data_IF_809275770705
#
_entry.id   IF_809275770705
#
_cell.length_a   1.000
_cell.length_b   1.000
_cell.length_c   1.000
_cell.angle_alpha   90.00
_cell.angle_beta   90.00
_cell.angle_gamma   90.00
#
_symmetry.space_group_name_H-M   'P 1'
#
loop_
_entity.id
_entity.type
_entity.pdbx_description
1 polymer ?
#
# COMPACT_ATOMS: atom_id res chain seq x y z
N UNK A 1 9.64 -32.09 -18.77
CA UNK A 1 9.16 -31.33 -20.35
C UNK A 1 7.41 -30.62 -20.13
N UNK A 2 7.06 -30.17 -20.52
CA UNK A 2 5.55 -29.47 -19.98
C UNK A 2 4.23 -29.79 -20.88
N UNK A 3 3.46 -30.49 -20.81
CA UNK A 3 2.59 -30.78 -21.81
C UNK A 3 1.48 -29.17 -22.43
N UNK A 4 0.74 -28.95 -22.88
CA UNK A 4 -0.12 -28.04 -23.38
C UNK A 4 -1.28 -27.71 -22.02
N UNK A 5 -1.47 -29.15 -21.50
CA UNK A 5 -2.77 -29.42 -20.50
C UNK A 5 -2.02 -29.26 -19.20
N UNK A 6 -0.72 -29.25 -19.07
CA UNK A 6 0.00 -28.60 -17.57
C UNK A 6 0.20 -27.26 -18.22
N UNK A 7 0.48 -26.41 -18.74
CA UNK A 7 0.19 -25.24 -19.12
C UNK A 7 -0.69 -24.13 -18.97
N UNK A 8 -2.21 -24.99 -19.34
CA UNK A 8 -3.31 -24.36 -18.98
C UNK A 8 -3.92 -24.75 -17.76
N UNK A 9 -3.37 -25.72 -16.66
CA UNK A 9 -3.38 -25.91 -15.37
C UNK A 9 -3.12 -24.96 -15.25
N UNK A 10 -1.78 -25.14 -15.14
CA UNK A 10 -0.77 -23.50 -14.57
C UNK A 10 -1.52 -22.15 -14.60
N UNK A 11 -2.21 -22.22 -15.69
CA UNK A 11 -2.98 -21.27 -15.91
C UNK A 11 -4.54 -20.84 -14.74
N UNK A 12 -4.31 -21.88 -14.60
CA UNK A 12 -5.72 -22.17 -13.79
C UNK A 12 -5.55 -21.83 -12.43
N UNK A 13 -4.58 -22.30 -12.06
CA UNK A 13 -3.78 -22.48 -10.57
C UNK A 13 -3.18 -20.68 -10.34
N UNK A 14 -2.87 -19.88 -11.63
CA UNK A 14 -2.90 -18.43 -11.22
C UNK A 14 -3.93 -17.61 -10.86
N UNK A 15 -5.93 -18.35 -11.12
CA UNK A 15 -6.70 -18.19 -10.88
C UNK A 15 -6.72 -17.17 -12.46
N UNK A 16 -6.65 -17.95 -13.58
CA UNK A 16 -7.18 -16.92 -14.61
C UNK A 16 -7.94 -18.15 -15.29
N UNK A 17 -9.26 -17.42 -15.73
CA UNK A 17 -10.46 -17.52 -16.22
C UNK A 17 -10.19 -17.29 -17.52
N UNK A 18 -11.36 -18.72 -18.42
CA UNK A 18 -11.39 -18.76 -19.91
C UNK A 18 -11.75 -17.14 -20.39
N UNK A 19 -12.42 -16.29 -19.87
CA UNK A 19 -13.43 -14.99 -20.13
C UNK A 19 -12.42 -13.80 -20.05
N UNK A 20 -11.25 -14.06 -19.46
CA UNK A 20 -10.26 -13.08 -19.34
C UNK A 20 -9.70 -12.33 -20.14
N UNK A 21 -9.42 -10.87 -20.24
CA UNK A 21 -8.31 -9.84 -20.74
C UNK A 21 -7.20 -9.85 -20.20
N UNK A 22 -6.43 -10.52 -20.49
CA UNK A 22 -4.57 -10.56 -20.46
C UNK A 22 -3.99 -10.43 -21.34
N UNK A 23 -2.95 -9.36 -20.82
CA UNK A 23 -1.71 -8.83 -21.88
C UNK A 23 -0.54 -9.55 -20.82
N UNK A 24 0.00 -10.13 -22.09
CA UNK A 24 1.44 -10.81 -21.88
C UNK A 24 2.65 -10.40 -22.02
N UNK A 25 3.40 -10.05 -21.11
CA UNK A 25 4.80 -9.94 -21.17
C UNK A 25 5.61 -11.39 -20.96
N UNK A 26 6.35 -12.09 -21.65
CA UNK A 26 6.96 -13.06 -21.78
C UNK A 26 8.16 -13.39 -22.09
N UNK A 27 9.37 -14.47 -21.29
CA UNK A 27 10.26 -14.72 -22.00
C UNK A 27 10.22 -15.78 -22.00
N UNK A 28 10.17 -16.53 -23.12
CA UNK A 28 10.18 -18.23 -23.66
C UNK A 28 11.22 -18.73 -22.87
N UNK A 29 12.57 -18.31 -22.90
CA UNK A 29 13.39 -19.30 -22.08
C UNK A 29 13.56 -19.62 -20.85
N UNK A 30 12.60 -18.59 -19.96
CA UNK A 30 12.37 -19.14 -18.71
C UNK A 30 10.96 -20.28 -18.48
N UNK A 31 10.38 -20.76 -19.33
CA UNK A 31 9.15 -21.90 -19.08
C UNK A 31 9.90 -23.11 -18.96
N UNK A 32 10.81 -23.54 -19.39
CA UNK A 32 11.44 -24.57 -19.33
C UNK A 32 11.55 -25.33 -20.81
N UNK A 33 11.45 -26.75 -20.58
CA UNK A 33 11.51 -27.35 -21.58
C UNK A 33 9.90 -28.10 -21.96
N UNK A 34 9.18 -28.03 -23.17
CA UNK A 34 7.88 -27.61 -23.35
C UNK A 34 7.80 -28.73 -24.59
N UNK A 35 6.53 -29.72 -24.69
CA UNK A 35 6.58 -30.61 -25.70
C UNK A 35 5.83 -29.32 -26.71
N UNK A 36 6.58 -29.40 -27.94
CA UNK A 36 6.57 -28.71 -29.61
C UNK A 36 6.69 -27.53 -28.62
N UNK A 37 7.65 -27.00 -28.35
CA UNK A 37 7.92 -26.01 -28.11
C UNK A 37 7.15 -24.75 -27.91
N UNK A 38 7.48 -23.57 -28.44
CA UNK A 38 6.54 -22.31 -28.38
C UNK A 38 5.11 -21.66 -28.92
N UNK A 39 4.94 -23.17 -29.99
CA UNK A 39 3.89 -23.52 -30.44
C UNK A 39 2.38 -23.69 -29.43
N UNK A 40 3.05 -24.70 -28.89
CA UNK A 40 2.43 -25.38 -27.53
C UNK A 40 2.26 -24.16 -26.66
N UNK A 41 3.08 -23.85 -25.69
CA UNK A 41 2.50 -22.66 -25.04
C UNK A 41 1.31 -20.96 -25.82
N UNK A 42 1.45 -21.36 -27.12
CA UNK A 42 0.47 -20.32 -27.28
C UNK A 42 -0.70 -20.98 -28.00
N UNK A 43 -0.83 -22.07 -28.11
CA UNK A 43 -2.08 -23.02 -28.11
C UNK A 43 -2.78 -23.28 -27.08
N UNK A 44 -2.06 -23.41 -26.05
CA UNK A 44 -2.60 -23.61 -24.60
C UNK A 44 -2.85 -22.05 -23.96
N UNK A 45 -2.45 -20.90 -24.35
CA UNK A 45 -2.89 -19.62 -24.33
C UNK A 45 -4.52 -19.21 -25.05
N UNK A 46 -4.14 -19.29 -26.50
CA UNK A 46 -5.25 -19.05 -27.41
C UNK A 46 -6.51 -19.97 -27.05
N UNK A 47 -5.95 -21.43 -26.56
CA UNK A 47 -7.02 -22.82 -26.42
C UNK A 47 -8.16 -22.19 -24.68
N UNK A 48 -6.85 -21.32 -23.47
CA UNK A 48 -7.32 -21.42 -22.82
C UNK A 48 -8.86 -19.86 -22.49
N UNK A 49 -8.25 -18.77 -23.56
CA UNK A 49 -8.62 -17.78 -23.06
C UNK A 49 -9.73 -17.31 -24.43
N UNK A 50 -10.49 -18.40 -24.95
CA UNK A 50 -11.37 -18.65 -26.27
C UNK A 50 -12.17 -17.39 -25.94
N UNK A 51 -12.99 -17.15 -24.48
CA UNK A 51 -13.95 -16.36 -24.43
C UNK A 51 -13.85 -14.96 -23.93
N UNK A 52 -12.58 -15.08 -24.19
CA UNK A 52 -11.41 -13.89 -23.78
C UNK A 52 -10.85 -12.83 -24.61
N UNK A 53 -9.93 -11.73 -24.14
CA UNK A 53 -9.33 -11.36 -24.71
C UNK A 53 -7.70 -12.35 -24.84
N UNK A 54 -6.68 -12.17 -25.46
CA UNK A 54 -5.66 -12.99 -25.34
C UNK A 54 -4.41 -11.59 -26.37
N UNK A 55 -4.19 -10.60 -25.45
CA UNK A 55 -3.48 -9.65 -25.98
C UNK A 55 -1.62 -9.79 -26.02
N UNK A 56 -0.96 -9.36 -26.59
CA UNK A 56 0.71 -9.07 -26.60
C UNK A 56 1.07 -7.91 -27.19
N UNK A 57 2.33 -7.39 -26.27
CA UNK A 57 2.45 -5.98 -27.11
C UNK A 57 3.44 -6.63 -28.51
N UNK A 58 3.04 -5.40 -29.27
CA UNK A 58 3.90 -6.01 -30.61
C UNK A 58 4.70 -4.53 -30.94
N UNK A 59 5.18 -3.59 -30.35
CA UNK A 59 6.62 -2.99 -30.15
C UNK A 59 7.28 -2.68 -31.43
N UNK A 60 7.75 -1.78 -31.98
CA UNK A 60 8.16 -1.70 -33.42
C UNK A 60 9.14 -0.03 -32.75
N UNK A 61 9.57 0.42 -31.89
CA UNK A 61 9.89 1.06 -31.32
C UNK A 61 11.52 1.39 -32.02
N UNK A 62 11.99 0.00 -32.09
CA UNK A 62 13.46 -0.22 -32.46
C UNK A 62 13.89 -0.16 -33.85
N UNK A 63 12.64 0.18 -34.60
CA UNK A 63 12.83 -0.20 -36.55
C UNK A 63 12.38 1.28 -36.74
N UNK A 64 10.50 1.65 -36.20
CA UNK A 64 10.35 2.95 -36.65
C UNK A 64 10.83 4.30 -36.29
N UNK A 65 10.97 5.10 -37.11
CA UNK A 65 11.92 6.12 -36.81
C UNK A 65 11.68 7.06 -38.00
N UNK A 66 12.50 7.91 -38.13
CA UNK A 66 12.41 9.26 -39.25
C UNK A 66 13.35 8.64 -40.16
N UNK A 67 14.21 7.49 -40.33
CA UNK A 67 14.60 7.26 -41.05
C UNK A 67 13.62 6.18 -42.18
N UNK A 68 12.71 5.25 -41.05
CA UNK A 68 12.27 3.99 -41.73
C UNK A 68 10.93 4.67 -40.71
N UNK A 69 10.29 5.36 -41.79
CA UNK A 69 8.98 6.28 -41.44
C UNK A 69 7.51 5.60 -41.67
N UNK A 70 7.82 4.20 -42.17
CA UNK A 70 6.18 3.71 -42.35
C UNK A 70 6.02 2.09 -41.81
N UNK A 71 4.97 2.49 -41.20
CA UNK A 71 4.86 1.37 -40.31
C UNK A 71 3.95 0.34 -41.26
N UNK A 72 4.39 -0.69 -41.66
CA UNK A 72 3.19 -2.03 -42.03
C UNK A 72 2.80 -3.11 -41.43
N UNK A 73 1.65 -3.36 -40.57
CA UNK A 73 1.45 -3.80 -39.10
C UNK A 73 1.59 -5.23 -39.97
N UNK A 74 1.76 -5.99 -40.99
CA UNK A 74 1.98 -6.65 -41.89
C UNK A 74 2.93 -7.59 -41.70
N UNK A 75 3.99 -6.57 -42.05
CA UNK A 75 5.35 -6.80 -42.52
C UNK A 75 6.30 -6.71 -41.26
N UNK A 76 5.95 -5.73 -40.24
CA UNK A 76 7.06 -4.83 -39.19
C UNK A 76 7.36 -6.03 -38.04
N UNK A 77 8.05 -6.65 -38.04
CA UNK A 77 8.41 -7.61 -36.68
C UNK A 77 8.67 -7.32 -35.56
N UNK A 78 8.17 -7.48 -34.42
CA UNK A 78 7.70 -7.18 -33.11
C UNK A 78 9.29 -6.83 -32.33
N UNK A 79 9.83 -5.67 -31.14
CA UNK A 79 10.56 -6.07 -30.24
C UNK A 79 11.01 -7.00 -29.27
N UNK A 80 9.59 -7.18 -28.90
CA UNK A 80 9.29 -7.58 -27.33
C UNK A 80 9.72 -9.27 -27.39
N UNK A 81 9.37 -10.08 -28.40
CA UNK A 81 10.17 -11.21 -28.21
C UNK A 81 9.63 -12.29 -29.44
N UNK A 82 9.86 -13.63 -28.95
CA UNK A 82 10.18 -14.85 -29.61
C UNK A 82 8.24 -14.73 -29.84
N UNK A 83 7.71 -15.04 -28.74
CA UNK A 83 6.21 -15.65 -28.32
C UNK A 83 5.28 -14.31 -28.96
N UNK A 84 5.31 -12.96 -29.33
CA UNK A 84 4.96 -12.18 -29.69
C UNK A 84 4.85 -12.19 -31.50
N UNK A 85 5.86 -12.48 -32.06
CA UNK A 85 5.98 -12.78 -33.39
C UNK A 85 5.70 -13.71 -33.65
N UNK A 86 5.22 -14.74 -33.42
CA UNK A 86 4.77 -15.94 -33.50
C UNK A 86 3.25 -16.06 -33.01
N UNK A 87 2.80 -15.46 -32.74
CA UNK A 87 1.72 -15.09 -31.78
C UNK A 87 0.75 -14.35 -33.13
N UNK A 88 1.59 -12.56 -33.35
CA UNK A 88 0.90 -12.09 -35.04
C UNK A 88 0.35 -12.99 -36.28
N UNK A 89 1.07 -14.64 -36.00
CA UNK A 89 0.80 -14.96 -37.20
C UNK A 89 -0.52 -16.10 -37.40
N UNK A 90 -0.99 -15.95 -35.86
CA UNK A 90 -1.87 -17.27 -35.91
C UNK A 90 -3.34 -16.66 -36.11
N UNK A 91 -4.08 -17.67 -36.98
CA UNK A 91 -5.13 -17.59 -37.46
C UNK A 91 -6.18 -16.50 -36.40
N UNK A 92 -6.84 -15.18 -36.93
CA UNK A 92 -7.55 -14.46 -36.12
C UNK A 92 -7.28 -13.66 -35.25
N UNK A 93 -5.82 -13.35 -35.37
CA UNK A 93 -4.99 -12.49 -34.52
C UNK A 93 -5.14 -10.74 -35.77
N UNK A 94 -5.62 -10.32 -34.72
CA UNK A 94 -5.60 -8.63 -35.32
C UNK A 94 -4.41 -7.85 -34.50
N UNK A 95 -3.72 -7.26 -35.39
CA UNK A 95 -2.49 -6.27 -35.09
C UNK A 95 -3.44 -4.62 -34.94
N UNK A 96 -3.13 -4.00 -33.89
CA UNK A 96 -3.25 -2.65 -33.94
C UNK A 96 -2.79 -1.79 -34.89
N UNK A 97 -2.89 -0.50 -35.35
CA UNK A 97 -2.34 -0.06 -36.22
C UNK A 97 -1.50 1.07 -35.44
N UNK A 98 -1.18 1.40 -34.45
CA UNK A 98 -0.01 2.55 -33.70
C UNK A 98 0.87 1.87 -33.76
N UNK A 99 2.10 3.04 -34.39
CA UNK A 99 3.24 3.05 -35.38
C UNK A 99 4.64 2.33 -34.72
N UNK A 100 4.63 2.63 -32.99
CA UNK A 100 5.34 2.16 -32.34
C UNK A 100 5.13 1.44 -31.03
N UNK A 101 3.81 0.89 -30.20
CA UNK A 101 3.36 0.58 -29.39
C UNK A 101 2.35 -0.42 -29.58
N UNK A 102 2.21 -0.72 -30.74
CA UNK A 102 1.22 -1.82 -31.42
C UNK A 102 1.09 -2.99 -30.48
N UNK A 103 -0.12 -3.36 -30.56
CA UNK A 103 -0.71 -5.00 -30.23
C UNK A 103 -0.89 -5.53 -30.84
N UNK A 104 -1.36 -6.94 -30.75
CA UNK A 104 -1.66 -7.85 -31.31
C UNK A 104 -2.87 -8.64 -30.11
N UNK A 105 -3.69 -8.64 -30.65
CA UNK A 105 -5.05 -9.35 -30.08
C UNK A 105 -5.71 -10.77 -30.45
N UNK A 106 -6.38 -11.58 -30.23
CA UNK A 106 -7.48 -12.35 -30.08
C UNK A 106 -8.28 -12.74 -29.44
N UNK A 107 -9.17 -12.72 -29.90
CA UNK A 107 -11.11 -12.69 -29.11
C UNK A 107 -11.42 -12.27 -30.21
N UNK A 108 -13.20 -12.85 -29.41
CA UNK A 108 -14.16 -12.04 -30.47
C UNK A 108 -14.27 -10.57 -30.33
N UNK A 109 -13.83 -9.48 -29.71
CA UNK A 109 -13.58 -8.56 -29.64
C UNK A 109 -12.49 -8.05 -29.98
N UNK A 110 -11.69 -8.40 -30.42
CA UNK A 110 -10.25 -8.02 -30.63
C UNK A 110 -10.10 -7.10 -31.74
N UNK A 111 -10.82 -7.01 -33.00
CA UNK A 111 -11.21 -5.30 -33.60
C UNK A 111 -11.77 -4.44 -33.07
N UNK A 112 -12.57 -4.35 -32.31
CA UNK A 112 -13.53 -3.47 -31.66
C UNK A 112 -12.06 -2.77 -30.43
N UNK A 113 -11.17 -3.96 -29.71
CA UNK A 113 -10.29 -3.57 -28.99
C UNK A 113 -9.17 -2.56 -29.38
N UNK A 114 -8.98 -2.88 -30.75
CA UNK A 114 -7.30 -1.96 -31.51
C UNK A 114 -8.61 -0.77 -32.16
N UNK A 115 -9.69 -0.72 -32.30
CA UNK A 115 -10.23 0.18 -32.94
C UNK A 115 -9.96 1.74 -32.70
N UNK A 116 -8.92 2.50 -33.44
CA UNK A 116 -8.79 3.60 -33.28
C UNK A 116 -7.22 4.28 -33.24
N UNK A 117 -6.35 3.35 -33.07
CA UNK A 117 -5.03 3.24 -32.98
C UNK A 117 -4.59 3.89 -33.80
N UNK A 118 -4.77 4.26 -35.23
CA UNK A 118 -4.60 4.90 -36.19
C UNK A 118 -4.15 6.27 -35.49
N UNK A 119 -5.14 7.21 -35.02
CA UNK A 119 -5.47 7.99 -34.80
C UNK A 119 -4.34 8.68 -32.86
N UNK A 120 -3.57 7.53 -33.01
CA UNK A 120 -2.84 7.72 -31.53
C UNK A 120 -1.63 8.67 -31.51
N UNK A 121 -1.47 9.87 -31.15
CA UNK A 121 -0.17 10.68 -31.46
C UNK A 121 0.45 10.51 -30.41
N UNK A 122 0.59 9.58 -29.35
CA UNK A 122 1.69 9.40 -28.37
C UNK A 122 1.44 7.78 -28.19
N UNK A 123 2.69 7.55 -27.57
CA UNK A 123 2.51 5.89 -26.94
C UNK A 123 1.71 4.61 -26.65
N UNK A 124 1.05 5.56 -25.71
CA UNK A 124 0.12 4.96 -24.57
C UNK A 124 -0.84 5.66 -23.93
N UNK A 125 -1.84 6.18 -24.97
CA UNK A 125 -2.48 7.37 -24.73
C UNK A 125 -4.21 6.80 -24.12
N UNK A 126 -4.89 7.55 -23.62
CA UNK A 126 -5.28 7.14 -22.40
C UNK A 126 -6.76 6.42 -23.19
N UNK A 127 -7.30 6.86 -24.38
CA UNK A 127 -7.88 6.63 -24.92
C UNK A 127 -7.43 5.22 -25.44
N UNK A 128 -6.69 4.80 -26.01
CA UNK A 128 -6.20 4.20 -26.94
C UNK A 128 -5.95 2.54 -25.95
N UNK A 129 -5.49 1.09 -26.89
CA UNK A 129 -5.79 0.16 -26.23
C UNK A 129 -5.05 0.01 -24.03
N UNK A 130 -3.65 0.69 -24.55
CA UNK A 130 -3.30 0.30 -23.16
C UNK A 130 -4.48 1.21 -22.11
N UNK A 131 -5.10 2.08 -22.61
CA UNK A 131 -5.96 2.90 -21.81
C UNK A 131 -7.35 1.78 -21.91
N UNK A 132 -7.95 0.91 -22.42
CA UNK A 132 -8.40 0.27 -22.57
C UNK A 132 -8.32 -1.23 -21.53
N UNK A 133 -6.88 -1.46 -20.84
CA UNK A 133 -6.91 -2.33 -20.62
C UNK A 133 -7.62 -2.32 -19.19
N UNK A 134 -7.63 -0.89 -18.51
CA UNK A 134 -8.29 -0.71 -17.49
C UNK A 134 -10.16 -1.16 -17.44
N UNK A 135 -10.62 -0.78 -18.33
CA UNK A 135 -12.01 -0.94 -18.99
C UNK A 135 -12.35 -2.38 -19.22
N UNK A 136 -11.14 -3.07 -19.44
CA UNK A 136 -11.59 -4.78 -19.54
C UNK A 136 -11.22 -5.34 -18.45
N UNK A 137 -10.74 -4.46 -17.25
CA UNK A 137 -10.15 -5.24 -15.96
C UNK A 137 -8.43 -6.26 -16.06
N UNK A 138 -8.47 -5.96 -16.99
CA UNK A 138 -7.37 -6.88 -17.59
C UNK A 138 -6.36 -6.96 -16.24
N UNK A 139 -5.72 -8.14 -16.47
CA UNK A 139 -4.89 -8.71 -16.17
C UNK A 139 -3.70 -8.78 -16.82
N UNK A 140 -2.53 -8.45 -16.36
CA UNK A 140 -1.46 -8.25 -16.72
C UNK A 140 -0.66 -9.63 -16.23
N UNK A 141 0.16 -10.48 -17.07
CA UNK A 141 0.75 -11.53 -17.19
C UNK A 141 2.41 -10.75 -17.19
N UNK A 142 3.50 -11.19 -16.33
CA UNK A 142 4.78 -11.34 -16.38
C UNK A 142 5.26 -12.46 -16.32
N UNK A 143 5.03 -13.11 -17.56
CA UNK A 143 5.37 -14.43 -17.56
C UNK A 143 7.39 -14.69 -17.87
N UNK A 144 8.13 -14.58 -16.72
CA UNK A 144 9.45 -15.24 -16.26
C UNK A 144 9.81 -14.32 -17.42
N UNK A 145 9.92 -12.72 -16.67
CA UNK A 145 10.12 -11.51 -17.17
C UNK A 145 10.13 -10.62 -16.06
N UNK A 146 10.95 -9.41 -15.36
CA UNK A 146 10.88 -8.60 -14.22
C UNK A 146 9.74 -7.76 -14.70
N UNK A 147 9.32 -7.09 -13.90
CA UNK A 147 8.64 -5.07 -13.93
C UNK A 147 8.88 -4.51 -14.26
N UNK A 148 10.15 -4.53 -15.19
CA UNK A 148 11.08 -3.27 -15.80
C UNK A 148 10.33 -3.45 -17.52
N UNK A 149 9.57 -4.15 -17.65
CA UNK A 149 9.07 -4.38 -19.03
C UNK A 149 7.65 -4.28 -18.66
N UNK A 150 6.68 -3.39 -17.77
CA UNK A 150 5.81 -2.97 -17.71
C UNK A 150 5.40 -1.57 -18.62
N UNK A 151 5.43 -2.12 -19.75
CA UNK A 151 5.41 -0.83 -20.73
C UNK A 151 3.55 0.04 -20.01
N UNK A 152 2.87 -0.40 -19.63
CA UNK A 152 1.51 -0.12 -19.16
C UNK A 152 1.73 1.00 -18.15
N UNK A 153 2.99 1.28 -17.43
CA UNK A 153 3.17 2.07 -16.11
C UNK A 153 3.61 4.03 -17.20
N UNK A 154 3.57 3.37 -18.71
CA UNK A 154 4.31 4.68 -19.07
C UNK A 154 2.51 5.55 -19.83
N UNK A 155 1.33 4.54 -19.37
CA UNK A 155 0.29 5.42 -18.99
C UNK A 155 -0.38 6.32 -18.29
N UNK A 156 -0.18 5.87 -17.18
CA UNK A 156 -0.17 7.00 -16.32
C UNK A 156 0.82 7.70 -16.30
N UNK A 157 1.96 7.85 -16.78
CA UNK A 157 3.11 8.83 -17.33
C UNK A 157 2.48 9.98 -17.79
N UNK A 158 1.83 9.31 -18.98
CA UNK A 158 1.09 9.91 -20.37
C UNK A 158 -0.08 10.93 -19.78
N UNK A 159 -1.20 10.15 -18.72
CA UNK A 159 -2.28 10.84 -18.43
C UNK A 159 -2.09 11.87 -17.39
N UNK A 160 -1.12 12.15 -16.85
CA UNK A 160 -0.68 12.73 -15.94
C UNK A 160 0.01 14.22 -16.08
N UNK A 161 0.16 13.85 -17.72
CA UNK A 161 1.28 14.88 -18.48
C UNK A 161 2.60 15.00 -17.20
N UNK A 162 3.47 14.00 -16.91
CA UNK A 162 4.70 14.03 -16.13
C UNK A 162 5.35 14.87 -17.50
N UNK A 163 6.28 15.75 -16.57
CA UNK A 163 7.24 15.97 -17.94
C UNK A 163 8.37 15.37 -18.46
N UNK A 164 8.92 15.56 -19.34
CA UNK A 164 9.92 14.76 -19.93
C UNK A 164 9.73 13.25 -19.98
N UNK A 165 8.81 12.91 -21.04
CA UNK A 165 8.14 11.45 -20.59
C UNK A 165 7.85 11.42 -22.57
N UNK A 166 7.89 12.39 -23.13
CA UNK A 166 7.40 12.49 -24.57
C UNK A 166 8.68 13.61 -25.50
N UNK A 167 9.22 12.67 -26.39
CA UNK A 167 10.20 13.36 -27.25
C UNK A 167 9.08 14.34 -28.32
N UNK A 168 10.05 15.29 -29.00
CA UNK A 168 9.08 16.15 -30.14
C UNK A 168 8.25 14.92 -31.11
N UNK A 169 7.25 15.58 -31.99
CA UNK A 169 6.83 14.37 -32.70
C UNK A 169 7.90 14.53 -33.99
N UNK A 170 7.63 13.15 -34.60
CA UNK A 170 8.06 12.41 -35.75
C UNK A 170 7.03 12.32 -37.15
N UNK A 171 6.95 13.04 -37.93
CA UNK A 171 6.08 12.45 -39.09
C UNK A 171 6.35 11.08 -39.23
N UNK A 172 5.13 10.02 -39.66
CA UNK A 172 5.20 9.16 -39.83
C UNK A 172 4.13 8.76 -40.71
N UNK A 173 3.94 7.44 -41.46
CA UNK A 173 2.82 6.71 -42.22
C UNK A 173 2.66 5.97 -41.76
N UNK A 174 1.05 5.10 -41.62
CA UNK A 174 0.61 3.99 -41.02
C UNK A 174 0.23 3.24 -42.56
N UNK A 175 0.05 2.00 -42.90
CA UNK A 175 -0.20 1.97 -43.97
C UNK A 175 -1.45 0.95 -43.80
N UNK A 176 -2.94 1.58 -44.08
CA UNK A 176 -4.19 0.65 -43.87
C UNK A 176 -4.79 -0.56 -44.67
N UNK A 177 -5.76 -1.21 -43.37
CA UNK A 177 -6.06 -2.66 -44.79
C UNK A 177 -6.35 -2.55 -46.01
N UNK A 178 -6.71 -0.95 -46.20
CA UNK A 178 -7.50 -1.07 -47.89
C UNK A 178 -6.02 -0.84 -48.59
N UNK A 179 -5.18 -0.25 -48.06
CA UNK A 179 -3.78 -0.18 -48.78
C UNK A 179 -3.43 1.53 -49.12
N UNK A 180 -3.81 2.41 -48.38
CA UNK A 180 -4.07 3.57 -48.45
C UNK A 180 -2.76 3.99 -47.00
N UNK A 181 -2.51 5.10 -47.18
CA UNK A 181 -1.94 5.40 -45.67
C UNK A 181 -2.05 6.76 -45.19
N UNK A 182 -2.06 6.23 -43.63
CA UNK A 182 -2.47 7.59 -42.97
C UNK A 182 -1.33 8.24 -42.81
N UNK A 183 -1.28 9.00 -42.72
CA UNK A 183 -0.28 10.47 -42.37
C UNK A 183 -0.51 10.63 -40.83
N UNK A 184 0.82 10.47 -39.89
CA UNK A 184 0.65 10.52 -38.76
C UNK A 184 1.88 11.51 -38.09
N UNK A 185 1.57 12.44 -36.86
CA UNK A 185 2.41 13.13 -36.52
C UNK A 185 2.36 12.78 -34.92
N UNK A 186 3.65 11.76 -34.71
CA UNK A 186 4.22 11.18 -33.36
C UNK A 186 5.29 11.51 -32.30
N UNK A 187 4.50 11.10 -30.84
CA UNK A 187 5.62 11.82 -30.06
C UNK A 187 6.45 10.23 -29.38
N UNK A 188 7.23 9.87 -29.07
CA UNK A 188 8.00 8.94 -29.11
C UNK A 188 8.65 9.20 -27.58
N UNK A 189 8.68 8.09 -26.93
CA UNK A 189 8.95 8.05 -25.26
C UNK A 189 10.37 8.81 -25.38
N UNK A 190 10.69 9.59 -24.01
CA UNK A 190 12.11 10.22 -23.82
C UNK A 190 12.23 10.55 -22.33
N UNK A 191 13.47 10.39 -21.71
CA UNK A 191 13.67 10.99 -19.86
C UNK A 191 15.01 11.40 -20.56
N UNK A 192 15.40 12.30 -19.73
CA UNK A 192 16.30 12.66 -19.96
C UNK A 192 17.40 11.94 -18.90
N UNK A 193 16.75 11.41 -17.90
CA UNK A 193 17.54 10.52 -16.95
C UNK A 193 18.03 8.98 -17.79
N UNK A 194 17.25 9.07 -18.62
CA UNK A 194 18.04 7.21 -19.38
C UNK A 194 16.90 6.60 -19.34
N UNK A 195 16.57 5.58 -19.45
CA UNK A 195 14.92 4.67 -20.24
C UNK A 195 14.27 4.37 -18.48
N UNK A 196 13.51 5.33 -18.34
CA UNK A 196 12.51 4.88 -17.24
C UNK A 196 11.92 4.02 -16.99
N UNK A 197 11.82 3.18 -17.79
CA UNK A 197 11.55 1.33 -17.96
C UNK A 197 12.11 1.01 -16.92
N UNK A 198 13.63 0.82 -16.82
CA UNK A 198 14.86 0.70 -16.45
C UNK A 198 14.13 0.27 -14.68
N UNK A 199 13.24 1.02 -14.37
CA UNK A 199 13.01 1.92 -12.93
C UNK A 199 11.86 1.25 -12.91
N UNK A 200 11.27 0.63 -13.89
CA UNK A 200 9.73 -0.04 -13.36
C UNK A 200 9.41 -1.07 -12.16
N UNK A 201 10.85 -2.12 -12.14
CA UNK A 201 11.39 -3.08 -11.06
C UNK A 201 10.92 -3.12 -9.97
N UNK A 202 11.11 -1.63 -9.35
CA UNK A 202 10.86 -0.88 -8.46
C UNK A 202 9.33 -1.23 -7.69
N UNK A 203 8.35 -1.31 -8.51
CA UNK A 203 6.93 -1.42 -8.30
C UNK A 203 6.74 -3.00 -7.47
N UNK A 204 7.51 -3.78 -7.74
CA UNK A 204 7.09 -5.29 -7.30
C UNK A 204 6.60 -5.48 -6.16
N UNK A 205 7.61 -4.73 -5.10
CA UNK A 205 7.21 -5.07 -3.73
C UNK A 205 6.11 -4.30 -3.16
N UNK A 206 5.64 -2.54 -3.45
CA UNK A 206 4.74 -2.07 -3.63
C UNK A 206 2.93 -2.90 -4.20
N UNK A 207 3.62 -3.56 -5.26
CA UNK A 207 2.29 -4.01 -5.89
C UNK A 207 2.17 -5.57 -5.28
N UNK A 208 2.78 -6.14 -4.94
CA UNK A 208 2.63 -7.47 -3.92
C UNK A 208 2.45 -7.20 -2.52
N UNK A 209 2.76 -6.30 -1.66
CA UNK A 209 2.55 -5.87 -0.26
C UNK A 209 0.70 -5.55 -0.54
N UNK A 210 0.57 -4.79 -1.48
CA UNK A 210 -0.89 -4.10 -1.23
C UNK A 210 -1.93 -4.94 -1.95
N UNK A 211 -1.52 -6.39 -2.68
CA UNK A 211 -2.54 -7.39 -3.19
C UNK A 211 -2.73 -6.80 -4.20
N UNK A 212 -2.32 -5.86 -5.09
CA UNK A 212 -2.56 -5.36 -6.44
C UNK A 212 -2.33 -6.51 -7.48
N UNK A 213 -0.51 -7.06 -6.98
CA UNK A 213 -0.01 -8.01 -7.70
C UNK A 213 -0.33 -9.08 -6.84
N UNK A 214 0.21 -10.33 -7.84
CA UNK A 214 0.13 -11.99 -6.91
C UNK A 214 1.18 -12.64 -7.72
N UNK A 215 2.04 -13.78 -7.23
CA UNK A 215 3.22 -14.26 -7.74
C UNK A 215 2.21 -15.69 -8.06
N UNK A 216 2.86 -16.28 -9.52
CA UNK A 216 2.40 -17.48 -10.04
C UNK A 216 3.48 -18.05 -10.42
N UNK A 217 3.62 -19.61 -11.07
CA UNK A 217 4.28 -20.39 -11.81
C UNK A 217 3.60 -20.59 -13.22
N UNK A 218 3.98 -20.59 -14.49
CA UNK A 218 3.82 -21.50 -15.44
C UNK A 218 5.36 -22.20 -16.26
N UNK A 219 5.03 -23.14 -16.05
CA UNK A 219 6.41 -24.13 -16.33
C UNK A 219 7.27 -24.06 -15.33
N UNK A 220 8.34 -23.71 -15.61
CA UNK A 220 9.57 -23.71 -14.56
C UNK A 220 9.11 -21.55 -14.60
N UNK A 221 8.63 -21.00 -15.43
CA UNK A 221 9.35 -19.76 -15.15
C UNK A 221 8.20 -19.22 -13.53
N UNK A 222 9.20 -18.46 -12.85
CA UNK A 222 8.13 -17.41 -12.05
C UNK A 222 7.02 -16.16 -12.45
N UNK A 223 6.07 -16.02 -12.40
CA UNK A 223 4.93 -15.56 -13.12
C UNK A 223 5.12 -14.06 -11.91
N UNK A 224 4.51 -12.69 -12.15
CA UNK A 224 3.58 -11.92 -11.83
C UNK A 224 2.61 -11.68 -12.26
N UNK A 225 1.34 -11.24 -11.73
CA UNK A 225 0.09 -11.57 -12.76
C UNK A 225 -0.54 -9.85 -11.53
N UNK A 226 -0.29 -8.79 -12.25
CA UNK A 226 -0.59 -7.70 -12.17
C UNK A 226 -2.26 -7.35 -12.74
N UNK A 227 -3.24 -6.68 -11.38
CA UNK A 227 -4.50 -5.91 -12.24
C UNK A 227 -4.06 -4.80 -12.36
N UNK A 228 -4.57 -4.71 -13.96
CA UNK A 228 -4.43 -3.32 -14.56
C UNK A 228 -4.94 -1.77 -14.13
N UNK A 229 -6.15 -2.06 -13.74
CA UNK A 229 -6.62 -0.60 -13.41
C UNK A 229 -6.25 -0.53 -11.57
N UNK A 230 -5.99 -1.60 -10.95
CA UNK A 230 -5.02 -1.03 -9.63
C UNK A 230 -3.95 -0.55 -9.62
N UNK A 231 -3.52 -1.18 -10.58
CA UNK A 231 -1.59 -1.29 -11.13
C UNK A 231 -1.74 0.28 -11.45
N UNK A 232 -2.92 1.03 -12.51
CA UNK A 232 -3.24 2.28 -13.14
C UNK A 232 -3.10 3.21 -11.72
N UNK A 233 -4.26 3.22 -10.90
CA UNK A 233 -4.85 3.70 -9.89
C UNK A 233 -2.73 4.12 -8.76
N UNK A 234 -2.48 2.73 -8.25
CA UNK A 234 -1.59 3.16 -7.72
C UNK A 234 -0.31 4.11 -8.13
N UNK A 235 0.10 3.63 -9.32
CA UNK A 235 0.79 4.42 -10.23
C UNK A 235 1.09 5.81 -10.18
N UNK A 236 -0.82 5.85 -10.53
CA UNK A 236 -1.05 7.68 -10.72
C UNK A 236 -1.38 8.43 -9.40
N UNK A 237 -1.42 7.61 -8.33
CA UNK A 237 -0.85 8.28 -7.10
C UNK A 237 0.13 8.58 -6.61
N UNK A 238 1.13 7.58 -6.99
CA UNK A 238 2.73 7.59 -6.55
C UNK A 238 2.90 8.65 -7.39
N UNK A 239 2.98 8.94 -8.56
CA UNK A 239 3.37 9.99 -9.63
C UNK A 239 2.74 11.10 -9.35
N UNK A 240 1.47 11.70 -8.66
CA UNK A 240 0.38 12.66 -8.06
C UNK A 240 1.43 13.30 -6.71
N UNK A 241 2.06 12.04 -6.13
CA UNK A 241 2.60 12.15 -4.87
C UNK A 241 4.87 12.96 -4.57
N UNK A 242 5.11 11.90 -5.95
CA UNK A 242 6.30 12.36 -6.77
C UNK A 242 6.55 12.35 -8.12
N UNK A 243 6.48 13.14 -8.77
CA UNK A 243 6.78 13.14 -10.03
C UNK A 243 7.78 12.32 -10.85
N UNK A 244 8.60 12.87 -10.16
CA UNK A 244 10.14 11.55 -10.51
C UNK A 244 10.57 10.37 -9.65
N UNK A 245 9.53 9.96 -9.32
CA UNK A 245 9.67 8.62 -8.65
C UNK A 245 10.50 7.68 -9.26
N UNK A 246 9.98 7.92 -10.67
CA UNK A 246 11.13 7.06 -12.05
C UNK A 246 12.38 7.53 -12.34
N UNK A 247 12.82 8.27 -12.49
CA UNK A 247 13.60 8.72 -12.44
C UNK A 247 15.45 8.37 -12.52
N UNK A 248 14.87 7.44 -10.99
CA UNK A 248 15.98 6.92 -10.75
C UNK A 248 15.51 5.60 -10.13
N UNK A 249 17.11 4.66 -9.82
CA UNK A 249 16.78 3.18 -9.02
C UNK A 249 16.44 3.00 -7.33
N UNK A 250 16.36 4.73 -6.73
CA UNK A 250 15.74 4.30 -5.02
C UNK A 250 14.33 3.54 -5.13
N UNK A 251 14.52 2.65 -4.07
CA UNK A 251 12.97 2.11 -3.75
C UNK A 251 12.46 2.61 -3.61
N UNK A 252 10.94 2.76 -3.92
CA UNK A 252 9.58 4.01 -3.69
C UNK A 252 9.79 3.78 -2.45
N UNK A 253 9.42 5.37 -1.00
CA UNK A 253 9.29 4.95 0.08
C UNK A 253 8.49 3.96 0.70
N UNK A 254 8.67 3.64 1.66
CA UNK A 254 7.12 2.53 2.27
C UNK A 254 6.55 3.08 2.86
N UNK A 255 6.41 4.18 3.35
CA UNK A 255 5.12 5.20 3.42
C UNK A 255 4.31 5.74 2.49
N UNK A 256 4.71 5.23 0.80
CA UNK A 256 3.77 5.47 0.12
C UNK A 256 2.83 4.14 -0.23
N UNK A 257 3.51 3.21 0.30
CA UNK A 257 2.31 1.97 -0.05
C UNK A 257 2.20 0.87 1.16
N UNK A 258 2.74 1.41 2.26
CA UNK A 258 2.53 0.82 3.90
C UNK A 258 1.05 0.95 3.94
N UNK A 259 0.56 -0.72 4.49
CA UNK A 259 -0.84 -0.86 4.57
C UNK A 259 -1.01 0.01 5.86
N UNK A 260 -1.54 1.15 6.08
CA UNK A 260 -1.40 2.11 7.30
C UNK A 260 -2.94 1.03 8.22
N UNK A 261 -1.93 0.55 9.50
CA UNK A 261 -2.59 0.11 10.28
C UNK A 261 -3.38 0.84 10.89
N UNK A 262 -4.99 0.36 11.16
CA UNK A 262 -6.14 1.51 11.42
C UNK A 262 -5.58 1.50 12.81
N UNK A 263 -5.85 3.19 13.01
CA UNK A 263 -5.69 3.28 14.12
C UNK A 263 -6.54 3.21 15.51
N UNK A 264 -6.12 2.55 16.77
CA UNK A 264 -6.67 2.49 17.94
C UNK A 264 -6.81 3.45 18.60
N UNK A 265 -8.27 4.02 19.10
CA UNK A 265 -8.77 4.72 19.68
C UNK A 265 -8.99 4.65 21.20
N UNK A 266 -8.38 5.13 22.31
CA UNK A 266 -8.32 5.17 24.05
C UNK A 266 -9.24 6.14 24.15
N UNK A 267 -10.46 6.13 24.29
CA UNK A 267 -11.07 7.07 24.87
C UNK A 267 -10.80 7.42 26.23
N UNK A 268 -9.96 8.73 26.68
CA UNK A 268 -9.57 9.03 28.14
C UNK A 268 -11.18 9.63 28.70
N UNK A 269 -11.64 8.19 29.70
CA UNK A 269 -12.89 8.74 30.71
C UNK A 269 -12.21 9.65 31.99
N UNK A 270 -11.23 10.40 32.12
CA UNK A 270 -10.65 11.69 32.51
C UNK A 270 -11.69 12.96 32.40
N UNK A 271 -12.33 12.80 30.95
CA UNK A 271 -12.96 13.87 30.38
C UNK A 271 -14.30 13.79 29.96
N UNK A 272 -14.95 12.44 31.03
CA UNK A 272 -16.24 12.24 30.61
C UNK A 272 -17.36 12.68 31.93
N UNK A 273 -18.50 12.85 31.95
CA UNK A 273 -19.23 12.55 33.07
C UNK A 273 -19.10 11.80 34.10
N UNK A 274 -17.93 11.68 35.00
CA UNK A 274 -17.95 10.87 35.77
C UNK A 274 -19.47 10.39 37.30
N UNK A 275 -20.26 11.16 36.40
CA UNK A 275 -21.36 10.98 37.85
C UNK A 275 -22.29 10.09 37.02
N UNK A 276 -21.79 9.87 35.44
CA UNK A 276 -22.61 8.62 34.53
C UNK A 276 -21.79 8.16 34.02
N UNK A 277 -20.77 7.28 34.41
CA UNK A 277 -19.84 6.09 34.00
C UNK A 277 -20.33 5.64 33.18
N UNK A 278 -21.30 4.86 33.48
CA UNK A 278 -21.59 3.32 32.97
C UNK A 278 -22.22 4.19 31.57
N UNK A 279 -22.74 5.12 31.53
CA UNK A 279 -23.38 6.07 30.53
C UNK A 279 -22.60 6.25 29.36
N UNK A 280 -21.11 7.36 29.67
CA UNK A 280 -19.83 7.55 29.22
C UNK A 280 -19.55 6.15 28.75
N UNK A 281 -19.26 5.40 29.20
CA UNK A 281 -18.34 3.77 29.19
C UNK A 281 -19.48 3.12 28.24
N UNK A 282 -20.43 3.06 27.80
CA UNK A 282 -21.30 2.00 26.94
C UNK A 282 -21.63 3.26 25.80
N UNK A 283 -21.24 4.55 25.61
CA UNK A 283 -21.53 5.34 24.48
C UNK A 283 -20.03 4.89 23.23
N UNK A 284 -18.92 4.55 23.80
CA UNK A 284 -18.00 3.90 23.17
C UNK A 284 -18.00 2.40 23.02
N UNK A 285 -18.77 1.60 22.59
CA UNK A 285 -18.98 0.21 22.24
C UNK A 285 -17.88 -0.21 21.20
N UNK A 286 -17.26 0.47 20.46
CA UNK A 286 -16.07 -0.17 19.37
C UNK A 286 -15.29 0.50 19.95
N UNK A 287 -14.66 1.36 20.46
CA UNK A 287 -13.32 1.50 21.78
C UNK A 287 -12.20 0.41 21.60
N UNK A 288 -10.89 0.38 21.26
CA UNK A 288 -10.13 -0.44 21.26
C UNK A 288 -9.45 -0.29 22.69
N UNK A 289 -9.51 0.03 23.54
CA UNK A 289 -9.33 0.10 24.52
C UNK A 289 -10.01 1.78 26.06
N UNK A 290 -9.87 1.64 27.29
CA UNK A 290 -10.49 2.61 27.87
C UNK A 290 -9.29 3.46 28.72
N UNK A 291 -9.12 4.56 28.59
CA UNK A 291 -7.83 5.29 28.85
C UNK A 291 -8.29 5.25 30.34
N UNK A 292 -7.58 5.38 31.47
CA UNK A 292 -7.53 5.82 32.73
C UNK A 292 -6.43 6.38 33.55
N UNK A 293 -6.62 7.60 33.55
CA UNK A 293 -5.88 8.63 33.79
C UNK A 293 -5.19 8.29 35.65
N UNK A 294 -4.56 7.76 36.35
CA UNK A 294 -4.75 8.10 37.65
C UNK A 294 -3.35 8.72 38.01
N UNK A 295 -3.59 9.88 38.45
CA UNK A 295 -2.77 11.00 39.26
C UNK A 295 -2.59 11.03 40.68
N UNK A 296 -1.40 11.33 41.58
CA UNK A 296 -1.21 11.45 42.98
C UNK A 296 -1.40 12.78 43.53
N UNK A 297 -1.21 13.66 42.79
CA UNK A 297 -0.88 15.16 43.40
C UNK A 297 0.63 15.06 43.98
N UNK A 298 1.32 14.31 43.80
CA UNK A 298 2.80 14.16 43.56
C UNK A 298 3.69 14.13 42.61
N UNK A 299 3.39 13.06 42.02
CA UNK A 299 4.32 13.78 40.44
C UNK A 299 3.77 14.24 39.41
N UNK A 300 2.30 14.53 39.84
CA UNK A 300 2.01 15.37 38.61
C UNK A 300 0.91 16.50 40.17
N UNK A 301 0.84 17.63 39.64
CA UNK A 301 -0.05 18.42 40.32
C UNK A 301 -1.11 18.04 40.86
N UNK A 302 -2.13 16.99 40.20
CA UNK A 302 -3.49 16.81 40.28
C UNK A 302 -3.79 15.97 41.21
N UNK A 303 -5.08 15.34 41.02
CA UNK A 303 -5.45 14.05 41.83
C UNK A 303 -6.56 13.35 40.98
N UNK A 304 -6.78 12.41 40.37
CA UNK A 304 -7.67 11.93 39.69
C UNK A 304 -8.45 10.45 40.78
N UNK A 305 -8.45 9.72 39.65
CA UNK A 305 -9.01 8.24 39.61
C UNK A 305 -7.81 7.26 40.64
N UNK A 306 -8.71 6.23 41.23
CA UNK A 306 -8.03 5.37 42.25
C UNK A 306 -8.80 4.02 41.92
N UNK A 307 -8.56 2.74 42.84
CA UNK A 307 -8.89 1.54 42.98
C UNK A 307 -10.28 1.36 42.65
N UNK A 308 -11.28 2.24 43.41
CA UNK A 308 -12.92 1.70 43.14
C UNK A 308 -13.47 2.31 42.02
N UNK A 309 -12.89 3.25 41.31
CA UNK A 309 -13.06 3.51 39.78
C UNK A 309 -12.94 2.53 39.08
N UNK A 310 -11.42 2.23 38.82
CA UNK A 310 -10.95 0.99 37.98
C UNK A 310 -11.96 -0.12 38.09
N UNK A 311 -11.98 -0.62 39.10
CA UNK A 311 -12.91 -1.67 39.13
C UNK A 311 -14.32 -1.46 38.99
N UNK A 312 -14.96 -0.02 38.78
CA UNK A 312 -16.27 -0.01 38.21
C UNK A 312 -16.29 0.10 36.98
N UNK A 313 -15.16 0.58 36.48
CA UNK A 313 -15.06 0.70 34.91
C UNK A 313 -14.86 -0.79 34.14
N UNK A 314 -14.36 -1.77 34.90
CA UNK A 314 -13.93 -3.09 34.45
C UNK A 314 -15.13 -3.53 34.64
N UNK A 315 -16.31 -3.53 35.58
CA UNK A 315 -17.30 -4.29 35.52
C UNK A 315 -18.42 -3.81 34.74
N UNK A 316 -18.22 -2.59 33.68
CA UNK A 316 -19.08 -2.20 32.86
C UNK A 316 -18.93 -2.19 31.58
N UNK A 317 -17.57 -3.15 31.27
CA UNK A 317 -16.85 -3.23 29.62
C UNK A 317 -15.97 -4.63 29.99
N UNK A 318 -16.25 -5.12 28.61
CA UNK A 318 -15.01 -6.24 28.16
C UNK A 318 -14.08 -5.33 27.40
N UNK A 319 -14.29 -4.08 27.08
CA UNK A 319 -12.96 -3.24 26.23
C UNK A 319 -11.95 -2.98 27.54
N UNK A 320 -10.86 -3.24 26.95
CA UNK A 320 -9.68 -3.76 27.67
C UNK A 320 -9.02 -2.10 27.80
N UNK A 321 -8.84 -2.31 29.71
CA UNK A 321 -8.05 -1.23 30.59
C UNK A 321 -6.84 -1.10 30.34
N UNK A 322 -6.97 0.51 29.84
CA UNK A 322 -5.19 1.12 29.78
C UNK A 322 -4.79 1.86 30.66
N UNK A 323 -4.18 1.81 32.17
CA UNK A 323 -4.04 2.63 32.76
C UNK A 323 -3.21 2.95 33.05
N UNK A 324 -3.00 4.57 32.72
CA UNK A 324 -1.59 5.64 32.89
C UNK A 324 -1.67 5.98 34.48
N UNK A 325 -0.08 5.69 34.68
CA UNK A 325 -0.13 5.89 36.20
C UNK A 325 0.87 6.85 36.23
N UNK A 326 0.47 8.19 36.50
CA UNK A 326 0.91 9.32 36.74
C UNK A 326 1.05 9.70 38.21
N UNK A 327 1.98 8.45 38.67
CA UNK A 327 1.95 8.95 40.57
C UNK A 327 3.24 8.37 40.43
N UNK A 328 3.76 8.63 42.02
CA UNK A 328 5.04 8.39 42.87
C UNK A 328 5.03 6.82 43.47
N UNK A 329 6.25 6.60 43.39
CA UNK A 329 6.28 5.24 43.71
C UNK A 329 5.28 3.98 43.07
N UNK A 330 5.06 3.84 41.85
CA UNK A 330 4.25 3.07 41.41
C UNK A 330 4.29 1.84 41.56
N UNK A 331 5.68 1.15 41.99
CA UNK A 331 5.25 -0.69 42.78
C UNK A 331 4.67 -1.24 43.55
N UNK A 332 4.17 0.28 44.55
CA UNK A 332 3.74 0.00 45.53
C UNK A 332 2.01 -0.19 45.03
N UNK A 333 1.83 -0.17 43.59
CA UNK A 333 0.09 -0.04 43.95
C UNK A 333 -0.04 -0.84 42.13
N UNK A 334 1.10 -1.18 41.39
CA UNK A 334 1.27 -2.16 40.20
C UNK A 334 -0.23 -3.73 40.71
N UNK A 335 0.54 -3.71 41.75
CA UNK A 335 -0.62 -5.67 42.31
C UNK A 335 -2.02 -5.07 42.42
N UNK A 336 -2.04 -3.77 43.13
CA UNK A 336 -3.46 -3.55 43.58
C UNK A 336 -4.41 -2.91 42.20
N UNK A 337 -3.93 -2.26 40.98
CA UNK A 337 -4.40 -2.35 39.58
C UNK A 337 -4.53 -3.00 38.96
N UNK A 338 -3.67 -4.28 38.75
CA UNK A 338 -3.12 -5.50 38.44
C UNK A 338 -5.12 -6.21 39.39
N UNK A 339 -4.39 -6.65 39.94
CA UNK A 339 -6.25 -7.14 40.91
C UNK A 339 -7.58 -6.63 40.18
N UNK A 340 -7.36 -4.99 39.92
CA UNK A 340 -8.41 -4.23 39.72
C UNK A 340 -9.28 -4.56 38.37
N UNK A 341 -8.34 -5.25 37.61
CA UNK A 341 -8.70 -5.58 36.20
C UNK A 341 -7.86 -4.55 34.63
N UNK A 342 -6.96 -4.12 35.38
CA UNK A 342 -5.97 -3.63 34.50
C UNK A 342 -5.38 -4.67 33.22
N UNK A 343 -5.16 -4.32 32.30
CA UNK A 343 -4.65 -5.18 30.94
C UNK A 343 -3.61 -4.36 30.48
N UNK A 344 -3.70 -3.26 30.55
CA UNK A 344 -1.83 -2.98 30.22
C UNK A 344 -2.03 -1.54 31.26
N UNK A 345 -0.57 -1.39 31.79
CA UNK A 345 -0.14 -0.61 32.47
C UNK A 345 1.08 0.56 32.14
N UNK A 346 1.02 1.77 31.89
CA UNK A 346 2.07 2.60 31.88
C UNK A 346 2.79 3.32 33.23
N UNK A 347 3.52 3.22 33.15
CA UNK A 347 4.57 3.74 34.08
C UNK A 347 5.81 4.73 33.50
N UNK A 348 5.63 5.90 33.78
CA UNK A 348 6.60 6.89 33.65
C UNK A 348 7.91 6.50 33.64
N UNK A 349 8.74 6.99 32.52
CA UNK A 349 10.52 6.95 32.34
C UNK A 349 10.66 7.98 33.65
N UNK A 350 10.20 8.61 34.03
CA UNK A 350 10.86 9.70 35.18
C UNK A 350 10.20 9.66 36.53
N UNK A 351 9.93 8.27 36.87
CA UNK A 351 9.78 8.05 38.33
C UNK A 351 10.78 7.57 38.92
N UNK A 352 11.46 8.05 39.96
CA UNK A 352 12.57 7.64 40.46
C UNK A 352 12.41 6.15 40.79
N UNK A 353 12.53 5.36 40.27
CA UNK A 353 12.10 3.96 40.44
C UNK A 353 13.13 3.47 39.53
N UNK A 354 13.67 1.68 38.95
CA UNK A 354 14.45 1.18 38.24
C UNK A 354 13.01 0.36 37.13
N UNK A 355 13.38 1.03 35.91
CA UNK A 355 12.14 0.95 35.11
C UNK A 355 12.21 -0.89 34.88
N UNK A 356 13.40 -1.90 34.52
CA UNK A 356 13.37 -3.05 34.71
C UNK A 356 12.22 -3.78 35.50
N UNK A 357 12.73 -3.42 37.07
CA UNK A 357 12.30 -4.40 37.77
C UNK A 357 10.16 -3.61 38.23
N UNK A 358 10.24 -2.17 37.41
CA UNK A 358 8.10 -1.88 37.49
C UNK A 358 8.22 -3.01 35.94
N UNK A 359 8.70 -3.13 35.30
CA UNK A 359 8.40 -3.69 33.68
C UNK A 359 8.01 -4.86 34.45
N UNK A 360 9.33 -5.77 35.05
CA UNK A 360 9.16 -7.38 35.43
C UNK A 360 7.89 -7.40 36.58
N UNK A 361 7.39 -6.25 37.43
CA UNK A 361 6.78 -6.15 38.44
C UNK A 361 5.24 -6.57 37.18
N UNK A 362 5.37 -5.61 36.72
CA UNK A 362 4.06 -5.04 35.87
C UNK A 362 3.79 -6.83 35.37
N UNK A 363 4.89 -7.27 34.37
CA UNK A 363 4.40 -8.53 34.14
C UNK A 363 3.98 -9.33 34.27
N UNK A 364 4.77 -9.98 35.91
CA UNK A 364 4.41 -10.73 36.87
C UNK A 364 3.04 -11.08 37.31
N UNK A 365 2.38 -10.00 37.35
CA UNK A 365 0.44 -10.03 37.37
C UNK A 365 0.03 -9.90 35.75
N UNK A 366 0.47 -10.99 34.67
CA UNK A 366 0.09 -10.78 33.26
C UNK A 366 -0.58 -9.36 32.40
N UNK A 367 0.04 -8.64 33.17
CA UNK A 367 -0.56 -7.47 32.75
C UNK A 367 0.21 -6.82 31.41
N UNK A 368 0.39 -6.20 30.26
CA UNK A 368 0.77 -5.68 29.64
C UNK A 368 1.41 -4.50 29.92
N UNK A 369 3.32 -4.56 30.29
CA UNK A 369 3.67 -3.22 30.17
C UNK A 369 3.48 -2.03 29.33
N UNK A 370 3.72 -1.18 29.65
CA UNK A 370 3.74 0.38 28.32
C UNK A 370 5.05 1.39 29.36
N UNK A 371 5.25 1.96 28.58
CA UNK A 371 6.15 2.98 29.39
C UNK A 371 5.67 4.21 29.29
N UNK A 372 5.50 5.66 29.67
CA UNK A 372 5.22 6.81 29.37
C UNK A 372 6.27 7.91 29.50
N UNK A 373 6.64 8.27 28.31
CA UNK A 373 7.58 9.53 28.60
C UNK A 373 6.99 11.12 28.05
N UNK A 374 7.55 11.99 28.81
CA UNK A 374 7.17 13.50 29.03
C UNK A 374 7.77 13.64 27.89
N UNK A 375 6.88 15.42 27.73
CA UNK A 375 7.77 16.05 25.98
C UNK A 375 9.23 16.21 25.86
N UNK A 376 9.74 16.65 27.31
CA UNK A 376 11.25 16.70 27.09
C UNK A 376 12.26 15.54 27.10
N UNK A 377 11.79 14.31 27.63
CA UNK A 377 12.39 13.53 27.39
C UNK A 377 12.70 12.44 26.07
N UNK A 378 14.00 12.12 25.91
CA UNK A 378 14.41 11.59 25.07
C UNK A 378 13.74 10.29 24.36
N UNK A 379 13.54 9.87 23.28
CA UNK A 379 12.72 8.54 23.00
C UNK A 379 13.50 7.62 23.46
N UNK A 380 14.84 7.98 23.27
CA UNK A 380 15.99 6.70 22.76
C UNK A 380 16.05 6.27 24.40
N UNK A 381 15.76 6.62 25.46
CA UNK A 381 16.01 5.91 26.81
C UNK A 381 15.13 4.50 26.74
N UNK A 382 13.79 4.66 26.11
CA UNK A 382 13.14 3.43 26.12
C UNK A 382 13.86 1.86 24.89
N UNK A 383 14.90 2.53 24.84
CA UNK A 383 15.23 1.09 23.34
C UNK A 383 15.64 0.52 24.30
N UNK A 384 16.59 0.35 25.44
CA UNK A 384 16.75 -0.86 25.89
C UNK A 384 15.62 -1.74 25.89
N UNK A 385 14.46 -1.20 26.68
CA UNK A 385 13.02 -1.84 27.04
C UNK A 385 12.37 -2.65 25.97
N UNK A 386 12.25 -2.13 24.65
CA UNK A 386 11.46 -2.17 23.99
C UNK A 386 10.93 -3.71 23.45
N UNK A 387 11.80 -4.68 23.54
CA UNK A 387 11.35 -6.25 23.73
C UNK A 387 10.86 -6.74 24.00
N UNK A 388 10.25 -5.77 25.20
CA UNK A 388 9.50 -6.51 26.91
C UNK A 388 8.07 -5.66 26.84
N UNK A 389 8.23 -4.26 25.88
CA UNK A 389 6.81 -2.93 26.04
C UNK A 389 5.62 -3.82 25.06
N UNK A 390 5.01 -4.09 25.47
CA UNK A 390 3.47 -3.68 24.77
C UNK A 390 2.99 -2.49 24.22
N UNK A 391 3.43 -1.32 24.86
CA UNK A 391 2.57 -0.09 24.52
C UNK A 391 4.41 1.26 24.40
N UNK A 392 4.28 2.02 23.94
CA UNK A 392 5.26 3.36 24.35
C UNK A 392 4.26 4.84 24.47
N UNK A 393 3.80 5.22 25.64
CA UNK A 393 3.17 6.20 25.49
C UNK A 393 3.88 7.70 25.56
N UNK A 394 3.79 8.45 24.24
CA UNK A 394 4.33 9.45 24.13
C UNK A 394 3.29 10.77 24.30
N UNK A 395 3.82 11.64 25.44
CA UNK A 395 3.03 12.98 26.27
C UNK A 395 3.23 13.71 24.99
N UNK A 396 2.30 14.50 24.35
CA UNK A 396 2.48 15.95 23.93
C UNK A 396 1.81 16.93 24.25
N UNK A 397 1.62 17.09 25.99
CA UNK A 397 1.63 18.14 26.75
C UNK A 397 2.55 17.62 27.78
N UNK A 398 2.60 18.46 28.94
CA UNK A 398 2.75 18.20 30.27
C UNK A 398 1.76 17.51 30.51
N UNK A 399 2.31 15.94 31.35
CA UNK A 399 1.21 15.23 32.64
C UNK A 399 0.44 15.86 33.24
N UNK A 400 -0.54 15.62 33.63
CA UNK A 400 -1.68 15.70 35.02
C UNK A 400 -2.20 16.61 34.39
N UNK A 401 -2.86 17.57 33.47
CA UNK A 401 -3.90 18.11 33.07
C UNK A 401 -4.52 17.79 31.95
N UNK A 402 -6.05 17.90 31.73
CA UNK A 402 -6.59 17.75 30.91
C UNK A 402 -6.81 19.15 30.02
N UNK A 403 -6.88 18.68 28.19
CA UNK A 403 -7.89 19.77 27.97
C UNK A 403 -6.49 20.72 26.87
N UNK A 404 -5.14 20.71 27.39
CA UNK A 404 -4.11 21.24 27.11
C UNK A 404 -3.98 20.92 24.98
N UNK A 405 -3.37 22.26 24.85
CA UNK A 405 -2.89 22.33 23.41
C UNK A 405 -1.89 21.49 22.90
N UNK A 406 -2.08 20.26 21.82
CA UNK A 406 -0.95 19.36 21.65
C UNK A 406 0.22 20.06 20.84
N UNK A 407 1.12 19.23 21.17
CA UNK A 407 2.65 19.89 21.07
C UNK A 407 2.71 18.82 19.66
N UNK A 408 3.10 19.60 18.75
CA UNK A 408 3.53 18.76 16.86
C UNK A 408 4.83 18.22 17.13
N UNK A 409 5.45 18.91 17.75
CA UNK A 409 7.19 18.97 17.82
C UNK A 409 7.14 17.52 18.19
N UNK A 410 6.53 16.80 19.42
CA UNK A 410 6.65 15.34 20.05
C UNK A 410 6.39 14.67 19.11
N UNK A 411 6.02 14.60 17.62
CA UNK A 411 5.86 13.74 16.58
C UNK A 411 7.23 13.41 16.21
N UNK A 412 8.09 14.34 16.06
CA UNK A 412 9.40 13.57 15.56
C UNK A 412 10.16 12.59 16.31
N UNK A 413 9.64 11.93 18.12
CA UNK A 413 9.98 11.22 18.59
C UNK A 413 9.09 9.89 18.62
N UNK A 414 8.04 10.04 17.89
CA UNK A 414 7.05 9.27 16.98
C UNK A 414 8.00 8.73 16.45
N UNK A 415 8.89 9.55 15.21
CA UNK A 415 8.76 8.90 13.79
C UNK A 415 10.14 8.00 14.15
N UNK A 416 10.82 8.67 15.21
CA UNK A 416 12.35 8.20 16.02
C UNK A 416 11.99 7.09 16.30
N UNK A 417 11.20 6.22 17.29
CA UNK A 417 10.29 5.16 17.93
C UNK A 417 9.93 4.51 16.88
N UNK A 418 9.16 4.85 16.19
CA UNK A 418 8.68 3.96 14.85
C UNK A 418 9.39 3.31 14.23
N UNK A 419 10.42 4.07 13.22
CA UNK A 419 12.17 3.50 12.72
C UNK A 419 13.00 2.67 13.85
N UNK A 420 13.11 2.59 14.73
CA UNK A 420 13.81 1.50 15.91
C UNK A 420 12.67 0.56 15.99
N UNK A 421 11.72 0.42 16.32
CA UNK A 421 10.34 -0.48 16.47
C UNK A 421 10.85 -1.23 15.05
N UNK A 422 11.01 -0.39 13.51
CA UNK A 422 10.50 -1.50 12.57
C UNK A 422 12.22 -1.94 12.39
N UNK A 423 13.06 -1.60 12.48
CA UNK A 423 14.29 -1.91 12.42
C UNK A 423 14.91 -3.16 12.79
N UNK A 424 14.09 -3.23 14.12
CA UNK A 424 14.27 -4.31 15.31
C UNK A 424 13.27 -5.75 14.50
N UNK A 425 12.15 -5.34 13.64
CA UNK A 425 11.02 -6.06 13.41
C UNK A 425 10.21 -6.60 15.07
N UNK A 426 9.95 -5.19 15.90
CA UNK A 426 9.05 -5.35 16.59
C UNK A 426 7.61 -5.24 16.84
N UNK A 427 6.71 -5.88 17.49
CA UNK A 427 5.26 -5.35 17.55
C UNK A 427 4.47 -4.41 18.60
N UNK A 428 5.63 -3.46 19.21
CA UNK A 428 5.54 -2.24 20.23
C UNK A 428 4.65 -1.82 19.17
N UNK A 429 3.11 -1.07 19.90
CA UNK A 429 2.42 0.28 19.76
C UNK A 429 2.95 1.22 20.15
N UNK A 430 3.07 2.31 19.30
CA UNK A 430 3.12 3.59 19.83
C UNK A 430 2.01 4.35 20.31
N UNK A 431 1.95 5.16 21.67
CA UNK A 431 0.80 5.48 21.84
C UNK A 431 0.94 6.91 22.30
N UNK A 432 -0.05 8.01 21.96
CA UNK A 432 0.10 9.44 22.42
C UNK A 432 -0.94 10.02 22.89
N UNK A 433 -0.89 10.64 23.90
CA UNK A 433 -1.98 11.15 24.82
C UNK A 433 -1.55 13.05 24.96
N UNK A 434 -2.61 14.04 25.21
CA UNK A 434 -2.34 15.36 24.80
C UNK A 434 -2.73 16.06 24.37
N UNK A 435 -4.46 16.21 23.68
CA UNK A 435 -5.10 17.67 22.76
C UNK A 435 -5.11 16.67 21.53
N UNK A 436 -5.22 15.47 21.22
CA UNK A 436 -5.73 14.92 19.73
C UNK A 436 -6.72 15.05 19.55
N UNK A 437 -7.25 15.67 18.43
CA UNK A 437 -8.75 15.76 17.84
C UNK A 437 -8.96 15.84 16.40
N UNK A 438 -10.03 15.69 15.72
CA UNK A 438 -10.25 15.63 14.04
C UNK A 438 -9.67 16.04 13.51
N UNK A 439 -8.90 17.43 14.18
CA UNK A 439 -8.08 18.40 13.25
C UNK A 439 -6.72 18.09 12.87
N UNK A 440 -6.23 17.11 13.93
CA UNK A 440 -4.53 16.61 14.08
C UNK A 440 -4.63 15.23 14.24
N UNK A 441 -5.44 14.18 14.41
CA UNK A 441 -5.78 12.35 14.27
C UNK A 441 -5.12 12.60 12.79
N UNK A 442 -5.15 12.88 11.53
CA UNK A 442 -4.58 12.40 10.43
C UNK A 442 -2.79 12.49 10.91
N UNK A 443 -2.25 13.85 11.35
CA UNK A 443 -0.48 14.31 11.89
C UNK A 443 -0.56 13.34 12.61
N UNK A 444 -1.34 12.58 13.55
CA UNK A 444 -0.99 11.80 14.87
C UNK A 444 -0.54 10.74 13.98
N UNK A 445 -1.34 10.40 13.19
CA UNK A 445 -1.27 8.89 12.25
C UNK A 445 -0.10 8.61 11.19
N UNK A 446 0.12 9.56 10.72
CA UNK A 446 0.86 10.27 9.33
C UNK A 446 2.19 9.79 10.63
N UNK A 447 2.17 10.46 11.40
CA UNK A 447 3.96 10.19 12.43
C UNK A 447 4.12 8.64 12.77
N UNK A 448 3.56 8.13 12.62
CA UNK A 448 3.64 6.15 12.87
C UNK A 448 2.75 6.09 14.51
N UNK A 449 2.09 6.76 15.08
CA UNK A 449 1.47 6.20 16.33
C UNK A 449 0.64 5.31 15.66
N UNK A 450 0.18 4.55 16.89
CA UNK A 450 -0.74 3.24 16.78
C UNK A 450 -2.12 3.52 17.26
N UNK A 451 -2.07 4.07 18.37
CA UNK A 451 -2.94 4.45 19.66
C UNK A 451 -3.31 5.82 19.61
N UNK A 452 -4.27 6.05 19.85
CA UNK A 452 -4.52 7.83 19.71
C UNK A 452 -5.52 7.96 21.24
N UNK A 453 -4.74 8.10 22.71
CA UNK A 453 -6.02 8.83 23.37
C UNK A 453 -6.57 9.89 23.10
N UNK A 454 -7.69 9.89 23.48
CA UNK A 454 -8.65 11.34 22.91
C UNK A 454 -9.88 11.01 23.91
N UNK A 455 -9.20 12.41 25.04
CA UNK A 455 -10.74 13.08 25.85
C UNK A 455 -11.87 13.91 25.29
N UNK A 456 -11.41 14.77 25.89
CA UNK A 456 -12.71 15.65 25.63
C UNK A 456 -13.37 16.01 24.31
N UNK A 457 -12.03 15.66 23.08
CA UNK A 457 -12.88 15.80 21.65
C UNK A 457 -13.64 14.64 21.44
N UNK A 458 -13.59 13.28 21.83
CA UNK A 458 -14.64 12.34 21.81
C UNK A 458 -15.58 12.66 22.73
N UNK A 459 -15.90 12.70 23.64
CA UNK A 459 -16.97 13.05 24.70
C UNK A 459 -17.84 14.29 24.61
N UNK A 460 -17.74 15.20 24.03
CA UNK A 460 -18.35 16.48 23.73
C UNK A 460 -19.17 15.80 22.56
N UNK A 461 -19.23 14.44 21.79
CA UNK A 461 -19.62 14.66 20.38
C UNK A 461 -21.29 14.13 20.89
N UNK A 462 -21.97 14.13 19.88
CA UNK A 462 -22.70 13.97 20.57
C UNK A 462 -23.28 12.14 20.32
N UNK A 463 -22.91 11.38 18.70
CA UNK A 463 -22.40 10.05 18.22
C UNK A 463 -21.12 9.75 18.43
N UNK A 464 -21.07 9.31 19.60
CA UNK A 464 -19.56 9.16 19.96
C UNK A 464 -18.99 7.58 19.58
N UNK A 465 -20.02 6.46 18.93
CA UNK A 465 -19.21 5.72 18.35
C UNK A 465 -19.20 6.07 16.62
N UNK A 466 -19.80 6.58 16.26
CA UNK A 466 -19.57 7.13 14.86
C UNK A 466 -18.29 7.88 15.06
N UNK A 467 -18.15 8.57 15.77
CA UNK A 467 -16.94 9.77 15.70
C UNK A 467 -15.49 8.50 16.04
N UNK A 468 -15.94 7.41 17.13
CA UNK A 468 -14.76 6.57 16.85
C UNK A 468 -14.10 5.74 15.88
N UNK A 469 -15.29 5.46 14.82
CA UNK A 469 -14.97 4.98 13.50
C UNK A 469 -14.61 5.40 12.68
N UNK A 470 -14.79 7.34 12.73
CA UNK A 470 -14.50 7.85 11.69
C UNK A 470 -12.85 8.27 12.13
N UNK A 471 -12.49 8.26 13.46
CA UNK A 471 -10.82 8.39 13.68
C UNK A 471 -10.32 6.98 13.46
N UNK A 472 -10.63 5.91 13.62
CA UNK A 472 -10.04 4.80 13.11
C UNK A 472 -9.14 4.86 11.68
N UNK A 473 -10.07 5.54 10.87
CA UNK A 473 -9.82 5.24 8.98
C UNK A 473 -11.10 4.51 8.21
#
# INVERSE_FOLDING_TARGET
MYTKEDLKRNLAEMNFFPWDTVLVHSSMKSIGEVEGGADTVLDAFCEYFCDGLLIFPTHTWATINEKHYIYDPDKEPSCVGLLTNMFMKREGVVRSLHPTHSVAVLGQRAKEFIEGEENATTPCPRNGCWGRLIEERAKILFLGCPLTKFTFVHGPEEWLDIPDRLAPAIDLKIKMPDGTYHDSSFHKHQCSFGNVSDNFGKLTEPLLSKAIAQKGKFGDADCIIADAARSSDFVMRLLQTDPEIFNDPDPIPEEYYAVRRKMKISPSILACDVANLEKEINSVPNADFIHIDIMDGHFVPNLSFGLPIVRAVNNLTDIPLDLHLMISNPSKYIEAFAKAGADMISVHYEVDEDLSELISLIESFNVKPAVALKPATPVEVVYPYLDRLASVLIMTVEPGFGGQSFHAECLEKVRKLRAEIRKRGLSVEIEADGGINTSNIGLVSNSGVSIAVMGTALFKESDREAFVDRCKG
#
